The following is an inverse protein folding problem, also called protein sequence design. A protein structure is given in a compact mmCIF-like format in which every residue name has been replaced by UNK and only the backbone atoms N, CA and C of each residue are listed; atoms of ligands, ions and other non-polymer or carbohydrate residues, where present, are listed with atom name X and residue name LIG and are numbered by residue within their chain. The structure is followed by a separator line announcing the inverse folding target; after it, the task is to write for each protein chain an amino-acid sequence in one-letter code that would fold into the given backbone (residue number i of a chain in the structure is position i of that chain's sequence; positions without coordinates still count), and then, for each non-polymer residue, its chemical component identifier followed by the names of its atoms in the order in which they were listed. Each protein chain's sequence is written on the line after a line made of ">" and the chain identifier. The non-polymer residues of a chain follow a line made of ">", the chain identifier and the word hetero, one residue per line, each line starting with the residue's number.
data_IF_640917310897
#
_entry.id   IF_640917310897
#
_cell.length_a   1.000
_cell.length_b   1.000
_cell.length_c   1.000
_cell.angle_alpha   90.00
_cell.angle_beta   90.00
_cell.angle_gamma   90.00
#
_symmetry.space_group_name_H-M   'P 1'
#
loop_
_entity.id
_entity.type
_entity.pdbx_description
1 polymer ?
#
# COMPACT_ATOMS: atom_id res chain seq x y z
N UNK A 1 -18.17 -1.38 -43.18
CA UNK A 1 -17.69 -0.78 -42.09
C UNK A 1 -19.14 -0.87 -40.91
N UNK A 2 -18.84 -2.46 -40.38
CA UNK A 2 -19.81 -3.44 -39.10
C UNK A 2 -19.32 -2.87 -37.90
N UNK A 3 -20.08 -2.32 -37.01
CA UNK A 3 -20.10 -1.79 -35.69
C UNK A 3 -20.21 -2.96 -34.78
N UNK A 4 -18.80 -3.18 -34.45
CA UNK A 4 -19.22 -5.03 -33.89
C UNK A 4 -19.56 -4.28 -32.25
N UNK A 5 -19.67 -3.42 -31.89
CA UNK A 5 -19.99 -3.12 -30.27
C UNK A 5 -19.69 -1.79 -29.91
N UNK A 6 -21.03 -1.26 -29.30
CA UNK A 6 -20.50 0.13 -28.22
C UNK A 6 -20.20 -0.05 -27.35
N UNK A 7 -19.90 0.24 -26.78
CA UNK A 7 -19.13 0.29 -24.89
C UNK A 7 -19.86 0.89 -24.41
N UNK A 8 -20.84 0.30 -23.40
CA UNK A 8 -21.95 1.15 -23.03
C UNK A 8 -21.17 2.52 -21.79
N UNK A 9 -19.79 1.98 -21.27
CA UNK A 9 -19.25 2.72 -20.36
C UNK A 9 -17.89 2.99 -20.54
N UNK A 10 -17.59 3.72 -21.17
CA UNK A 10 -16.08 4.54 -21.80
C UNK A 10 -15.98 5.78 -20.85
N UNK A 11 -15.67 5.34 -19.64
CA UNK A 11 -14.42 6.33 -18.80
C UNK A 11 -13.19 7.14 -19.83
N UNK A 12 -13.84 7.84 -20.55
CA UNK A 12 -12.47 8.49 -21.62
C UNK A 12 -11.86 9.80 -20.25
N UNK A 13 -11.05 9.21 -19.40
CA UNK A 13 -10.33 9.59 -18.86
C UNK A 13 -9.24 10.78 -19.91
N UNK A 14 -9.49 12.10 -20.33
CA UNK A 14 -8.37 12.84 -21.12
C UNK A 14 -7.64 13.32 -20.00
N UNK A 15 -6.38 13.26 -20.97
CA UNK A 15 -4.79 12.94 -20.09
C UNK A 15 -4.89 14.60 -20.20
N UNK A 16 -4.09 15.43 -19.02
CA UNK A 16 -3.65 16.48 -18.58
C UNK A 16 -4.86 17.57 -19.32
N UNK A 17 -4.93 18.01 -17.39
CA UNK A 17 -4.56 19.42 -17.00
C UNK A 17 -5.74 20.49 -16.84
N UNK A 18 -6.51 20.42 -18.67
CA UNK A 18 -7.18 21.22 -18.78
C UNK A 18 -8.62 21.71 -18.38
N UNK A 19 -9.13 19.93 -17.74
CA UNK A 19 -10.49 20.23 -16.96
C UNK A 19 -11.19 20.88 -16.46
N UNK A 20 -10.03 20.78 -15.08
CA UNK A 20 -10.07 21.30 -13.96
C UNK A 20 -10.59 22.61 -14.08
N UNK A 21 -10.70 23.70 -14.65
CA UNK A 21 -11.25 24.85 -15.39
C UNK A 21 -12.34 24.95 -15.56
N UNK A 22 -12.54 23.91 -16.40
CA UNK A 22 -13.67 23.81 -17.61
C UNK A 22 -14.80 22.95 -16.95
N UNK A 23 -14.59 22.15 -16.09
CA UNK A 23 -15.19 21.40 -15.36
C UNK A 23 -16.34 22.15 -14.43
N UNK A 24 -16.09 23.51 -13.35
CA UNK A 24 -16.70 24.07 -12.84
C UNK A 24 -18.28 24.58 -14.14
N UNK A 25 -18.38 24.55 -15.37
CA UNK A 25 -18.95 25.34 -16.14
C UNK A 25 -19.95 24.20 -16.88
N UNK A 26 -20.01 23.05 -17.08
CA UNK A 26 -21.36 22.68 -17.92
C UNK A 26 -21.56 21.52 -17.25
N UNK A 27 -22.25 21.17 -17.47
CA UNK A 27 -23.57 19.23 -17.53
C UNK A 27 -22.36 18.60 -18.03
N UNK A 28 -22.39 17.68 -17.37
CA UNK A 28 -21.32 16.00 -17.98
C UNK A 28 -22.34 15.46 -18.98
N UNK A 29 -22.95 15.62 -20.05
CA UNK A 29 -23.79 15.17 -21.04
C UNK A 29 -22.67 14.86 -22.06
N UNK A 30 -22.16 13.15 -21.99
CA UNK A 30 -21.26 12.44 -22.91
C UNK A 30 -22.07 12.79 -24.37
N UNK A 31 -22.16 13.24 -25.41
CA UNK A 31 -22.53 12.99 -26.89
C UNK A 31 -21.81 12.32 -27.94
N UNK A 32 -22.30 11.56 -28.24
CA UNK A 32 -21.65 10.49 -29.08
C UNK A 32 -22.05 10.76 -29.99
N UNK A 33 -20.30 11.51 -30.80
CA UNK A 33 -20.63 11.92 -32.17
C UNK A 33 -19.73 10.60 -33.52
N UNK A 34 -20.47 10.38 -34.68
CA UNK A 34 -19.80 9.47 -35.03
C UNK A 34 -18.46 10.34 -36.15
N UNK A 35 -17.28 9.35 -35.98
CA UNK A 35 -15.58 9.62 -36.43
C UNK A 35 -16.14 10.47 -37.87
N UNK A 36 -16.81 10.17 -38.65
CA UNK A 36 -17.37 10.71 -39.95
C UNK A 36 -17.49 12.34 -39.60
N UNK A 37 -18.47 12.69 -38.55
CA UNK A 37 -19.26 13.92 -38.30
C UNK A 37 -17.64 14.50 -37.51
N UNK A 38 -16.52 14.39 -37.00
CA UNK A 38 -15.66 14.74 -36.13
C UNK A 38 -14.58 14.05 -36.56
N UNK A 39 -13.76 14.12 -37.38
CA UNK A 39 -12.66 13.59 -37.74
C UNK A 39 -11.65 13.69 -36.33
N UNK A 40 -11.00 13.28 -35.63
CA UNK A 40 -10.35 13.55 -34.50
C UNK A 40 -9.21 13.83 -35.07
N UNK A 41 -8.03 14.37 -34.27
CA UNK A 41 -6.84 15.15 -34.72
C UNK A 41 -5.95 13.86 -34.47
N UNK A 42 -6.81 13.17 -33.67
CA UNK A 42 -5.43 11.41 -33.04
C UNK A 42 -6.23 10.66 -33.35
N UNK A 43 -5.98 9.20 -33.78
CA UNK A 43 -6.36 7.90 -33.88
C UNK A 43 -5.46 6.90 -32.83
N UNK A 44 -6.54 5.98 -32.33
CA UNK A 44 -5.22 5.14 -31.27
C UNK A 44 -5.65 3.48 -31.49
N UNK A 45 -4.75 3.28 -32.21
CA UNK A 45 -5.05 1.62 -32.58
C UNK A 45 -4.37 0.74 -31.36
N UNK A 46 -5.01 -0.21 -30.54
CA UNK A 46 -4.44 -1.02 -29.62
C UNK A 46 -4.26 -2.56 -30.63
N UNK A 47 -3.03 -2.84 -30.40
CA UNK A 47 -3.27 -4.62 -31.66
C UNK A 47 -2.50 -5.26 -30.21
N UNK A 48 -3.26 -6.57 -30.06
CA UNK A 48 -2.96 -7.52 -29.49
C UNK A 48 -1.90 -8.57 -30.73
N UNK A 49 -1.00 -8.76 -30.19
CA UNK A 49 -0.14 -10.09 -30.81
C UNK A 49 0.81 -10.40 -29.71
N UNK A 50 0.89 -11.55 -30.02
CA UNK A 50 2.04 -12.79 -29.14
C UNK A 50 3.15 -12.93 -30.06
N UNK A 51 4.02 -12.28 -29.16
CA UNK A 51 5.78 -12.36 -29.60
C UNK A 51 6.02 -10.33 -29.21
N UNK A 52 7.57 -10.35 -29.46
CA UNK A 52 7.83 -9.29 -29.47
C UNK A 52 7.22 -7.73 -29.82
N UNK A 53 6.48 -7.07 -29.07
CA UNK A 53 5.79 -5.79 -29.70
C UNK A 53 6.43 -4.96 -30.45
N UNK A 54 8.28 -4.66 -30.11
CA UNK A 54 8.99 -3.86 -30.34
C UNK A 54 9.48 -4.28 -32.15
N UNK A 55 9.16 -5.53 -32.42
CA UNK A 55 9.20 -6.10 -33.99
C UNK A 55 8.24 -5.98 -34.51
N UNK A 56 6.79 -6.04 -33.87
CA UNK A 56 5.77 -6.18 -34.99
C UNK A 56 5.60 -4.60 -35.32
N UNK A 57 6.12 -3.35 -34.59
CA UNK A 57 6.18 -2.36 -34.79
C UNK A 57 6.14 -1.64 -36.23
N UNK A 58 7.27 -2.36 -36.70
CA UNK A 58 7.70 -2.27 -38.17
C UNK A 58 6.52 -2.13 -38.72
N UNK A 59 6.41 -3.81 -39.21
CA UNK A 59 5.48 -4.10 -39.62
C UNK A 59 4.14 -3.62 -39.63
N UNK A 60 3.46 -3.44 -38.42
CA UNK A 60 2.16 -2.17 -38.52
C UNK A 60 2.40 -0.71 -38.90
N UNK A 61 4.07 -0.38 -38.85
CA UNK A 61 4.22 1.40 -39.68
C UNK A 61 3.90 0.81 -41.35
N UNK A 62 4.35 0.00 -41.91
CA UNK A 62 4.46 -0.18 -42.92
C UNK A 62 3.02 -1.22 -43.61
N UNK A 63 2.11 -1.57 -43.08
CA UNK A 63 0.76 -1.95 -42.81
C UNK A 63 0.26 -0.66 -43.00
N UNK A 64 0.04 0.49 -42.39
CA UNK A 64 -0.45 1.53 -42.35
C UNK A 64 0.23 2.53 -43.46
N UNK A 65 1.46 2.42 -43.49
CA UNK A 65 1.63 3.21 -45.45
C UNK A 65 1.32 3.07 -46.26
N UNK A 66 1.04 1.75 -46.46
CA UNK A 66 0.65 0.90 -47.48
C UNK A 66 -0.76 1.10 -47.93
N UNK A 67 -1.68 1.39 -47.27
CA UNK A 67 -3.04 2.32 -46.88
C UNK A 67 -2.73 3.59 -47.10
N UNK A 68 -2.33 4.48 -46.33
CA UNK A 68 -1.86 5.78 -46.57
C UNK A 68 -0.47 6.42 -46.32
N UNK A 69 0.26 7.07 -47.31
CA UNK A 69 1.79 7.11 -47.28
C UNK A 69 1.91 8.47 -46.35
N UNK A 70 0.61 9.40 -46.51
CA UNK A 70 0.93 10.84 -45.79
C UNK A 70 0.34 10.28 -44.32
N UNK A 71 -0.21 9.10 -43.74
CA UNK A 71 -0.60 9.25 -42.25
C UNK A 71 0.64 9.10 -41.60
N UNK A 72 0.76 9.57 -40.07
CA UNK A 72 1.83 9.93 -39.58
C UNK A 72 2.08 8.65 -38.28
N UNK A 73 2.47 7.54 -38.26
CA UNK A 73 2.41 6.85 -37.32
C UNK A 73 3.38 7.27 -36.37
N UNK A 74 3.16 7.77 -35.35
CA UNK A 74 3.80 8.25 -33.94
C UNK A 74 3.48 7.27 -32.39
N UNK A 75 4.26 7.43 -31.75
CA UNK A 75 3.98 6.93 -30.39
C UNK A 75 3.89 5.29 -30.19
N UNK A 76 4.39 4.68 -31.13
CA UNK A 76 4.30 3.57 -31.31
C UNK A 76 5.63 2.52 -30.24
N UNK A 77 4.48 1.92 -29.41
CA UNK A 77 5.05 1.63 -28.25
C UNK A 77 4.47 0.49 -27.75
N UNK A 78 5.25 -0.21 -26.86
CA UNK A 78 4.57 -1.71 -26.14
C UNK A 78 3.71 -0.94 -25.50
N UNK A 79 2.42 -2.00 -25.00
CA UNK A 79 1.87 -1.45 -23.61
C UNK A 79 2.50 -1.53 -22.53
N UNK A 80 3.45 -2.19 -22.09
CA UNK A 80 4.52 -2.28 -21.30
C UNK A 80 5.09 -0.64 -20.90
N UNK A 81 5.47 -0.16 -21.81
CA UNK A 81 6.06 1.58 -21.82
C UNK A 81 5.09 2.72 -21.74
N UNK A 82 3.86 2.23 -22.32
CA UNK A 82 3.22 3.03 -21.99
C UNK A 82 2.21 2.89 -20.43
N UNK A 83 2.09 1.89 -20.22
CA UNK A 83 1.83 1.68 -18.76
C UNK A 83 3.05 2.51 -18.02
N UNK A 84 4.30 1.87 -17.86
CA UNK A 84 4.80 2.57 -16.99
C UNK A 84 5.27 4.14 -17.36
N UNK A 85 5.21 4.91 -18.38
CA UNK A 85 4.64 6.20 -18.37
C UNK A 85 3.87 6.92 -18.01
N UNK A 86 2.77 6.02 -17.84
CA UNK A 86 1.19 6.96 -17.51
C UNK A 86 1.36 6.37 -15.70
N UNK A 87 1.94 5.83 -15.34
CA UNK A 87 1.85 5.07 -13.88
C UNK A 87 3.43 5.69 -13.11
N UNK A 88 4.22 6.29 -13.93
CA UNK A 88 5.38 6.71 -13.07
C UNK A 88 5.18 8.06 -12.28
N UNK A 89 4.39 8.96 -12.20
CA UNK A 89 3.77 9.49 -11.00
C UNK A 89 2.95 9.02 -9.78
N UNK A 90 2.83 8.12 -10.09
CA UNK A 90 2.04 7.07 -9.12
C UNK A 90 2.73 6.44 -8.40
N UNK A 91 3.41 5.97 -9.26
CA UNK A 91 4.85 4.82 -8.59
C UNK A 91 5.69 5.74 -7.99
N UNK A 92 6.33 6.86 -7.66
CA UNK A 92 6.90 7.72 -7.72
C UNK A 92 6.19 8.03 -6.07
N UNK A 93 4.64 8.62 -6.03
CA UNK A 93 4.44 8.68 -4.90
C UNK A 93 4.16 7.68 -3.99
N UNK A 94 3.84 6.36 -4.63
CA UNK A 94 3.40 5.08 -3.92
C UNK A 94 4.87 5.00 -3.44
N UNK A 95 6.16 4.83 -3.62
CA UNK A 95 7.26 4.69 -3.22
C UNK A 95 7.62 5.47 -1.94
N UNK A 96 7.19 6.81 -2.09
CA UNK A 96 7.56 7.59 -1.26
C UNK A 96 6.87 7.41 0.35
N UNK A 97 5.44 7.68 -0.06
CA UNK A 97 4.65 6.82 0.38
C UNK A 97 5.09 6.05 1.33
N UNK A 98 5.19 4.51 0.80
CA UNK A 98 5.62 3.02 1.31
C UNK A 98 7.40 3.03 2.15
N UNK A 99 8.16 4.51 1.57
CA UNK A 99 9.08 4.52 3.15
C UNK A 99 8.61 5.45 4.14
N UNK A 100 7.59 6.08 3.85
CA UNK A 100 7.11 6.97 5.19
C UNK A 100 6.38 5.68 6.41
N UNK A 101 5.43 4.91 5.52
CA UNK A 101 4.93 4.11 5.90
C UNK A 101 6.15 2.84 6.94
N UNK A 102 7.11 2.79 5.86
CA UNK A 102 8.19 2.23 7.32
C UNK A 102 8.80 2.78 7.98
N UNK A 103 9.11 4.19 8.30
CA UNK A 103 9.21 4.62 8.95
C UNK A 103 8.46 4.99 10.04
N UNK A 104 6.99 5.09 10.35
CA UNK A 104 6.19 5.39 10.99
C UNK A 104 6.18 3.59 11.57
N UNK A 105 6.26 2.50 10.84
CA UNK A 105 6.38 0.55 11.58
C UNK A 105 7.61 0.96 12.00
N UNK A 106 8.53 1.18 11.78
CA UNK A 106 9.64 1.48 12.67
C UNK A 106 9.26 2.04 14.34
N UNK A 107 8.83 3.37 13.84
CA UNK A 107 8.91 3.84 15.42
C UNK A 107 7.81 3.17 16.20
N UNK A 108 6.75 2.69 15.18
CA UNK A 108 5.41 2.06 16.44
C UNK A 108 5.89 0.94 16.88
N UNK A 109 6.89 0.06 16.37
CA UNK A 109 7.96 -1.20 16.97
C UNK A 109 8.50 -0.99 18.25
N UNK A 110 9.75 0.55 17.82
CA UNK A 110 10.42 1.14 18.87
C UNK A 110 9.59 1.96 20.41
N UNK A 111 7.92 1.91 19.72
CA UNK A 111 7.07 2.94 20.95
C UNK A 111 6.72 1.67 21.79
N UNK A 112 6.47 0.17 21.16
CA UNK A 112 5.72 -0.65 21.85
C UNK A 112 7.19 -1.28 22.55
N UNK A 113 8.65 -1.32 22.48
CA UNK A 113 9.16 -2.13 23.10
C UNK A 113 9.86 -0.73 24.09
N UNK A 114 9.32 0.48 23.93
CA UNK A 114 9.97 1.46 25.27
C UNK A 114 8.54 1.27 25.84
N UNK A 115 7.42 0.95 25.84
CA UNK A 115 6.46 0.76 26.40
C UNK A 115 6.74 -0.14 27.13
N UNK A 116 6.60 -1.75 26.82
CA UNK A 116 6.98 -2.57 27.10
C UNK A 116 8.31 -3.11 28.25
N UNK A 117 9.55 -2.43 27.51
CA UNK A 117 10.25 -2.64 28.26
C UNK A 117 10.44 -1.91 30.13
N UNK A 118 9.73 -0.69 29.85
CA UNK A 118 9.64 0.50 30.56
C UNK A 118 8.38 -0.54 32.01
N UNK A 119 7.85 -0.95 31.38
CA UNK A 119 6.61 -1.41 32.52
C UNK A 119 7.39 -2.89 33.35
N UNK A 120 7.53 -4.01 32.24
CA UNK A 120 8.52 -4.35 32.85
C UNK A 120 9.43 -4.34 33.88
N UNK A 121 10.26 -2.71 34.10
CA UNK A 121 11.30 -2.69 34.25
C UNK A 121 10.56 -2.04 35.97
N UNK A 122 9.39 -1.16 35.93
CA UNK A 122 8.65 -0.85 37.18
C UNK A 122 8.30 -2.20 38.05
N UNK A 123 7.87 -3.27 37.38
CA UNK A 123 7.48 -4.45 38.23
C UNK A 123 8.99 -5.40 38.23
N UNK A 124 10.04 -4.78 38.16
CA UNK A 124 11.14 -6.03 38.51
C UNK A 124 11.13 -6.55 39.78
N UNK A 125 10.65 -5.13 41.00
CA UNK A 125 10.47 -5.94 42.40
C UNK A 125 9.15 -6.76 42.40
N UNK A 126 8.34 -6.94 41.88
CA UNK A 126 6.82 -7.82 41.63
C UNK A 126 7.27 -9.22 41.36
N UNK A 127 8.33 -8.56 40.16
CA UNK A 127 8.75 -10.49 39.74
C UNK A 127 9.92 -10.77 40.90
N UNK A 128 10.74 -10.40 41.08
CA UNK A 128 11.74 -10.37 42.38
C UNK A 128 11.09 -11.56 43.68
N UNK A 129 10.12 -10.63 43.93
CA UNK A 129 9.38 -11.10 45.36
C UNK A 129 8.34 -12.64 44.71
N UNK A 130 7.98 -12.63 43.78
CA UNK A 130 7.14 -13.83 42.68
C UNK A 130 8.52 -14.70 42.89
N UNK A 131 9.53 -14.51 41.93
CA UNK A 131 10.54 -15.54 41.90
C UNK A 131 11.16 -16.28 43.03
N UNK A 132 11.11 -15.46 44.24
CA UNK A 132 11.57 -15.77 45.63
C UNK A 132 10.60 -16.23 45.77
N UNK A 133 9.28 -16.90 46.12
CA UNK A 133 8.08 -17.52 46.49
C UNK A 133 7.99 -18.74 45.69
N UNK A 134 8.76 -19.07 44.45
CA UNK A 134 9.03 -20.32 43.57
C UNK A 134 7.97 -20.20 42.54
N UNK A 135 7.55 -18.97 42.01
CA UNK A 135 7.05 -18.48 40.83
C UNK A 135 8.10 -18.80 39.79
N UNK A 136 6.93 -20.21 38.56
CA UNK A 136 7.27 -20.15 37.24
C UNK A 136 7.95 -19.33 36.68
N UNK A 137 8.75 -18.99 35.76
CA UNK A 137 9.32 -18.31 35.17
C UNK A 137 8.38 -18.13 33.88
N UNK A 138 7.92 -19.07 33.27
CA UNK A 138 6.65 -19.12 32.20
C UNK A 138 5.48 -18.01 32.84
N UNK A 139 5.41 -18.24 33.82
CA UNK A 139 4.05 -18.25 34.62
C UNK A 139 3.92 -16.36 34.31
N UNK A 140 5.31 -16.23 34.84
CA UNK A 140 5.52 -14.55 34.19
C UNK A 140 5.93 -13.70 33.35
N UNK A 141 6.32 -14.77 31.91
CA UNK A 141 6.50 -14.39 30.86
C UNK A 141 4.93 -14.06 30.37
N UNK A 142 4.35 -15.68 30.54
CA UNK A 142 2.67 -15.39 30.07
C UNK A 142 1.85 -14.05 30.25
N UNK A 143 2.28 -13.70 31.90
CA UNK A 143 1.32 -12.93 31.83
C UNK A 143 1.50 -11.26 31.63
N UNK A 144 3.09 -11.16 30.98
CA UNK A 144 3.29 -10.07 30.10
C UNK A 144 3.16 -10.01 29.06
N UNK A 145 3.38 -11.19 28.35
CA UNK A 145 2.77 -11.17 26.64
C UNK A 145 1.20 -11.31 26.73
N UNK A 146 0.35 -11.93 27.79
CA UNK A 146 -0.94 -11.38 27.72
C UNK A 146 -1.24 -9.87 27.83
N UNK A 147 -0.50 -8.90 28.42
CA UNK A 147 -0.90 -7.63 29.13
C UNK A 147 -0.53 -7.20 27.50
N UNK A 148 0.85 -7.79 27.23
CA UNK A 148 0.92 -6.73 25.97
C UNK A 148 0.43 -6.99 24.66
N UNK A 149 -0.10 -8.11 24.90
CA UNK A 149 -0.86 -8.71 23.72
C UNK A 149 -2.68 -8.07 23.59
N UNK A 150 -2.93 -7.28 24.78
CA UNK A 150 -4.28 -6.69 24.96
C UNK A 150 -3.86 -5.44 24.76
N UNK A 151 -3.11 -4.82 24.78
CA UNK A 151 -2.36 -3.50 24.06
C UNK A 151 -2.43 -3.38 23.13
N UNK A 152 -2.39 -4.33 22.49
CA UNK A 152 -1.69 -4.47 21.03
C UNK A 152 -2.83 -4.98 20.20
N UNK A 153 -3.59 -5.52 20.62
CA UNK A 153 -5.16 -6.04 20.04
C UNK A 153 -6.13 -4.54 20.20
N UNK A 154 -6.05 -3.83 21.11
CA UNK A 154 -6.54 -2.64 21.65
C UNK A 154 -6.23 -1.69 20.43
N UNK A 155 -5.27 -1.63 19.77
CA UNK A 155 -4.47 -1.27 19.11
C UNK A 155 -5.01 -1.03 18.00
N UNK A 156 -5.02 -2.30 17.69
CA UNK A 156 -5.16 -2.68 16.34
C UNK A 156 -6.85 -2.74 15.94
N UNK A 157 -7.48 -2.95 16.57
CA UNK A 157 -9.13 -3.01 16.66
C UNK A 157 -9.28 -1.28 16.28
N UNK A 158 -8.68 -0.38 16.69
CA UNK A 158 -9.04 0.91 16.43
C UNK A 158 -8.19 1.26 15.15
N UNK A 159 -6.89 0.80 14.64
CA UNK A 159 -5.83 1.08 13.66
C UNK A 159 -6.65 0.62 12.39
N UNK A 160 -7.07 -0.75 12.49
CA UNK A 160 -7.23 -1.07 11.10
C UNK A 160 -8.67 -1.08 10.52
N UNK A 161 -9.59 -0.55 11.07
CA UNK A 161 -11.30 0.17 10.45
C UNK A 161 -10.86 1.53 10.21
N UNK A 162 -9.85 2.27 10.71
CA UNK A 162 -9.22 3.57 10.35
C UNK A 162 -8.37 3.49 9.77
N UNK A 163 -7.69 2.40 9.16
CA UNK A 163 -6.60 2.21 7.57
C UNK A 163 -7.67 1.80 6.51
N UNK A 164 -8.70 1.35 6.84
CA UNK A 164 -9.61 0.85 5.83
C UNK A 164 -10.63 2.14 5.69
N UNK A 165 -11.01 2.62 6.22
CA UNK A 165 -11.90 3.97 6.16
C UNK A 165 -11.02 4.98 5.15
N UNK A 166 -9.85 5.21 5.82
CA UNK A 166 -8.71 6.10 5.03
C UNK A 166 -8.64 5.56 3.60
N UNK A 167 -8.26 4.27 3.22
CA UNK A 167 -8.00 3.35 2.18
C UNK A 167 -9.30 4.02 1.04
N UNK A 168 -10.59 3.20 1.73
CA UNK A 168 -11.61 3.82 1.02
C UNK A 168 -12.08 5.03 0.58
N UNK A 169 -11.46 6.18 1.63
CA UNK A 169 -11.92 7.42 1.48
C UNK A 169 -10.80 8.33 0.06
N UNK A 170 -9.54 7.40 -0.11
CA UNK A 170 -8.59 7.82 -0.79
C UNK A 170 -8.97 7.40 -2.64
N UNK A 171 -9.53 5.69 -2.19
CA UNK A 171 -10.26 5.42 -4.05
C UNK A 171 -11.36 5.63 -4.20
N UNK A 172 -11.83 6.31 -3.49
CA UNK A 172 -13.35 7.33 -3.91
C UNK A 172 -12.79 8.45 -4.94
N UNK A 173 -11.63 9.11 -4.52
CA UNK A 173 -11.14 9.71 -5.11
C UNK A 173 -10.03 9.75 -6.76
N UNK A 174 -9.73 8.46 -6.75
CA UNK A 174 -9.24 7.50 -7.70
C UNK A 174 -10.17 6.81 -8.66
N UNK A 175 -10.01 7.74 -9.51
CA UNK A 175 -10.89 6.44 -10.85
C UNK A 175 -10.46 5.15 -10.99
N UNK A 176 -11.56 4.15 -10.41
CA UNK A 176 -11.10 2.39 -10.40
C UNK A 176 -9.26 2.30 -9.64
N UNK A 177 -9.43 2.52 -8.58
CA UNK A 177 -8.30 2.15 -7.59
C UNK A 177 -9.28 0.63 -7.15
N UNK A 178 -8.54 -0.57 -7.09
CA UNK A 178 -9.16 -1.40 -6.29
C UNK A 178 -8.84 -1.11 -4.67
N UNK A 179 -9.71 -0.81 -3.86
CA UNK A 179 -9.46 -0.22 -2.52
C UNK A 179 -9.06 -1.98 -1.95
N UNK A 180 -8.17 -1.26 -1.05
CA UNK A 180 -7.82 -2.08 -0.02
C UNK A 180 -6.76 -3.36 -0.08
N UNK A 181 -5.65 -3.97 -0.77
CA UNK A 181 -4.29 -4.96 -0.62
C UNK A 181 -4.85 -5.82 0.79
N UNK A 182 -5.48 -6.74 1.30
CA UNK A 182 -5.31 -7.07 2.10
C UNK A 182 -3.89 -8.36 2.51
N UNK A 183 -2.57 -8.50 1.78
CA UNK A 183 -1.58 -8.91 2.16
C UNK A 183 -0.73 -7.66 2.79
N UNK A 184 -0.92 -6.13 2.62
CA UNK A 184 -0.65 -5.22 3.37
C UNK A 184 -0.72 -5.35 4.70
N UNK A 185 -2.36 -5.44 5.01
CA UNK A 185 -2.40 -5.47 6.11
C UNK A 185 -1.85 -6.72 7.48
N UNK A 186 -2.29 -7.84 6.72
CA UNK A 186 -1.13 -9.11 7.39
C UNK A 186 -0.26 -8.84 7.54
N UNK A 187 0.80 -8.01 6.49
CA UNK A 187 2.15 -7.73 7.19
C UNK A 187 2.04 -7.23 7.97
N UNK A 188 1.74 -5.91 8.07
CA UNK A 188 1.67 -4.96 9.45
C UNK A 188 0.91 -5.71 10.43
N UNK A 189 -0.34 -6.08 10.67
CA UNK A 189 -0.30 -7.20 11.72
C UNK A 189 0.57 -8.29 12.14
N UNK A 190 1.38 -8.87 11.29
CA UNK A 190 2.58 -9.83 11.39
C UNK A 190 3.66 -9.28 11.91
N UNK A 191 4.20 -7.93 11.17
CA UNK A 191 5.19 -7.37 12.30
C UNK A 191 5.38 -6.69 13.59
N UNK A 192 3.94 -6.08 13.78
CA UNK A 192 3.61 -5.65 14.93
C UNK A 192 3.66 -6.73 16.13
N UNK A 193 3.28 -7.85 15.76
CA UNK A 193 3.31 -9.28 16.49
C UNK A 193 4.48 -10.15 17.01
N UNK A 194 5.28 -9.57 15.86
CA UNK A 194 6.83 -9.76 16.14
C UNK A 194 7.11 -9.15 17.55
N UNK A 195 7.19 -7.82 16.65
CA UNK A 195 7.34 -6.94 17.90
C UNK A 195 7.53 -6.69 19.10
N UNK A 196 6.08 -7.56 19.30
CA UNK A 196 5.73 -7.61 21.00
C UNK A 196 6.37 -8.70 20.92
N UNK A 197 6.37 -9.96 20.12
CA UNK A 197 7.41 -10.98 21.09
C UNK A 197 8.73 -11.17 21.09
N UNK A 198 9.20 -10.29 20.23
CA UNK A 198 10.60 -9.49 20.69
C UNK A 198 10.49 -8.55 22.03
N UNK A 199 10.18 -7.88 21.98
CA UNK A 199 9.63 -6.38 23.05
C UNK A 199 9.58 -7.75 23.82
N UNK A 200 9.11 -8.60 24.64
CA UNK A 200 8.73 -9.02 25.45
C UNK A 200 9.60 -10.29 25.74
N UNK A 201 10.18 -10.96 24.52
CA UNK A 201 11.20 -12.17 25.49
C UNK A 201 12.44 -11.26 26.01
N UNK A 202 12.99 -10.10 24.83
CA UNK A 202 14.34 -9.51 25.61
C UNK A 202 14.26 -8.91 26.56
N UNK A 203 13.46 -8.12 27.68
CA UNK A 203 13.48 -7.51 28.52
C UNK A 203 13.15 -8.39 29.63
N UNK A 204 12.18 -9.55 29.51
CA UNK A 204 11.78 -10.71 30.22
C UNK A 204 12.78 -10.89 30.56
N UNK A 205 13.98 -11.69 29.28
CA UNK A 205 15.18 -12.79 29.60
C UNK A 205 16.04 -12.01 30.62
N UNK A 206 16.11 -10.35 30.24
CA UNK A 206 17.27 -9.85 30.93
C UNK A 206 16.79 -9.71 32.73
N UNK A 207 15.83 -9.20 32.96
CA UNK A 207 14.96 -8.84 34.23
C UNK A 207 14.89 -10.71 35.06
N UNK A 208 15.05 -11.75 34.04
CA UNK A 208 15.27 -13.49 34.42
C UNK A 208 16.94 -13.53 34.86
N UNK A 209 17.25 -12.71 34.16
CA UNK A 209 19.12 -13.15 34.23
C UNK A 209 19.54 -12.01 35.69
N UNK A 210 18.84 -10.97 35.74
CA UNK A 210 19.63 -10.33 37.44
C UNK A 210 18.94 -11.24 38.20
N UNK A 211 20.03 -11.39 38.95
CA UNK A 211 20.62 -12.20 40.10
C UNK A 211 19.55 -11.88 41.88
N UNK A 212 18.89 -12.66 41.79
CA UNK A 212 17.67 -11.66 42.91
C UNK A 212 18.54 -10.78 44.26
N UNK A 213 19.52 -11.33 44.74
CA UNK A 213 20.52 -10.96 45.45
C UNK A 213 21.07 -9.70 45.00
N UNK A 214 21.12 -9.17 43.73
CA UNK A 214 21.43 -8.35 43.64
C UNK A 214 20.56 -7.01 43.88
N UNK A 215 19.23 -6.82 43.72
CA UNK A 215 18.11 -6.28 43.45
C UNK A 215 17.69 -5.81 44.61
N UNK A 216 18.01 -6.90 45.89
CA UNK A 216 18.28 -6.40 47.13
C UNK A 216 19.45 -5.54 47.90
N UNK A 217 20.29 -5.02 47.07
CA UNK A 217 21.56 -4.38 47.42
C UNK A 217 21.84 -3.19 47.30
N UNK A 218 20.95 -2.56 46.34
CA UNK A 218 20.35 -1.52 46.01
C UNK A 218 19.77 -0.93 46.69
N UNK A 219 20.72 -0.94 48.53
CA UNK A 219 19.95 0.84 49.34
C UNK A 219 20.71 1.47 49.29
#
# INVERSE_FOLDING_TARGET
>A
LEVVGVVADSVQANYFEESARLAAHRGDGNVFRPASQTTPAFFSVAVRADGDAAALGQSIREAVLAIDADQPVYWLRSMSEWRERMLWSSDLLASMFSIFAGFALLLAVAGIYAVLAFDVARRTREIGVRRAMGADSKAILGMILARAGRQVIGGLLIGLPLAWLCSRALAGLTLNGSGSDPWVYIGVVGVLLLAVLVAGLLPTRRALRVDPMVALRDE
#
